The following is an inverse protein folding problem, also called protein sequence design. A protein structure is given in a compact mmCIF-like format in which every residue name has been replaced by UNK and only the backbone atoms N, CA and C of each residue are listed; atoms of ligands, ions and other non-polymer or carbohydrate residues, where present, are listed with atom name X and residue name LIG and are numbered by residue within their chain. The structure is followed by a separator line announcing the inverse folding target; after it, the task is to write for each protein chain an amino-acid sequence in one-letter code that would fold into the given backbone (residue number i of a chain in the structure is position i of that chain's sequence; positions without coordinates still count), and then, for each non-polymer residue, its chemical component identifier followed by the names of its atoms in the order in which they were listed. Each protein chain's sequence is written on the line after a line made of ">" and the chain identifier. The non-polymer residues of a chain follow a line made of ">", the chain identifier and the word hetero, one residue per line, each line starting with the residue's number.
data_IF_044514660946
#
_entry.id   IF_044514660946
#
_cell.length_a   1.000
_cell.length_b   1.000
_cell.length_c   1.000
_cell.angle_alpha   90.00
_cell.angle_beta   90.00
_cell.angle_gamma   90.00
#
_symmetry.space_group_name_H-M   'P 1'
#
loop_
_entity.id
_entity.type
_entity.pdbx_description
1 polymer ?
#
# COMPACT_ATOMS: atom_id res chain seq x y z
N UNK A 1 18.31 -3.90 -7.40
CA UNK A 1 17.98 -3.51 -5.85
C UNK A 1 16.90 -3.86 -5.66
N UNK A 2 16.03 -5.08 -5.10
CA UNK A 2 14.36 -4.75 -4.93
C UNK A 2 14.33 -4.34 -3.63
N UNK A 3 13.29 -3.46 -3.69
CA UNK A 3 12.75 -2.87 -2.01
C UNK A 3 11.51 -3.52 -1.54
N UNK A 4 11.56 -4.44 -0.97
CA UNK A 4 10.04 -4.93 -0.06
C UNK A 4 9.54 -3.86 0.83
N UNK A 5 7.89 -4.15 0.33
CA UNK A 5 7.32 -2.93 1.10
C UNK A 5 5.96 -4.35 1.86
N UNK A 6 5.52 -3.91 2.66
CA UNK A 6 4.21 -4.54 3.31
C UNK A 6 3.12 -3.60 3.50
N UNK A 7 2.10 -4.06 2.84
CA UNK A 7 0.71 -3.37 2.67
C UNK A 7 -0.45 -3.70 3.49
N UNK A 8 -1.38 -3.47 4.69
CA UNK A 8 -1.67 -3.29 5.56
C UNK A 8 -3.55 -3.04 5.59
N UNK A 9 -4.34 -3.67 5.29
CA UNK A 9 -5.64 -3.55 5.21
C UNK A 9 -5.95 -3.35 6.64
N UNK A 10 -6.56 -2.05 7.09
CA UNK A 10 -6.96 -1.93 8.23
C UNK A 10 -8.62 -2.26 7.81
N UNK A 11 -9.52 -3.15 7.83
CA UNK A 11 -10.56 -2.92 7.64
C UNK A 11 -11.96 -1.89 8.92
N UNK A 12 -12.44 -1.07 8.71
CA UNK A 12 -12.87 -0.70 9.48
C UNK A 12 -14.41 -1.33 10.17
N UNK A 13 -14.48 -2.22 10.04
CA UNK A 13 -15.48 -3.19 10.32
C UNK A 13 -14.81 -4.08 11.29
N UNK A 14 -15.28 -4.39 12.68
CA UNK A 14 -14.90 -5.05 13.44
C UNK A 14 -15.04 -6.93 13.36
N UNK A 15 -15.55 -6.95 12.55
CA UNK A 15 -15.61 -8.48 12.20
C UNK A 15 -14.83 -8.82 11.04
N UNK A 16 -13.73 -7.95 10.26
CA UNK A 16 -12.99 -8.39 9.32
C UNK A 16 -11.63 -8.28 9.91
N UNK A 17 -11.03 -10.06 9.94
CA UNK A 17 -9.53 -9.75 10.39
C UNK A 17 -8.91 -8.77 9.64
N UNK A 18 -7.51 -8.34 10.46
CA UNK A 18 -6.45 -7.79 9.35
C UNK A 18 -5.75 -8.37 9.01
N UNK A 19 -5.93 -8.01 7.42
CA UNK A 19 -5.12 -8.99 6.20
C UNK A 19 -4.13 -8.11 5.95
N UNK A 20 -2.70 -8.73 6.32
CA UNK A 20 -1.59 -8.45 5.45
C UNK A 20 -0.74 -8.71 4.49
N UNK A 21 -0.47 -7.91 3.38
CA UNK A 21 -0.31 -8.43 1.77
C UNK A 21 1.29 -7.95 1.78
N UNK A 22 2.12 -8.76 0.76
CA UNK A 22 2.90 -8.48 0.48
C UNK A 22 3.56 -8.03 -0.93
N UNK A 23 4.00 -7.03 -1.06
CA UNK A 23 4.49 -6.35 -1.91
C UNK A 23 5.87 -5.52 -2.36
N UNK A 24 6.67 -5.92 -3.42
CA UNK A 24 7.69 -5.76 -3.88
C UNK A 24 8.08 -4.57 -5.03
N UNK A 25 8.56 -3.59 -4.91
CA UNK A 25 8.88 -2.24 -5.48
C UNK A 25 10.10 -2.87 -5.85
N UNK A 26 10.28 -2.95 -7.49
CA UNK A 26 11.57 -3.36 -8.86
C UNK A 26 11.09 -2.13 -9.35
N UNK A 27 12.45 -1.64 -10.04
CA UNK A 27 12.76 -0.57 -10.94
C UNK A 27 11.41 0.16 -11.23
N UNK A 28 11.08 0.83 -9.86
CA UNK A 28 10.33 1.61 -10.10
C UNK A 28 8.78 1.08 -9.62
N UNK A 29 8.37 -0.14 -9.94
CA UNK A 29 7.16 -0.39 -10.12
C UNK A 29 6.60 -1.38 -9.07
N UNK A 30 5.32 -1.84 -8.62
CA UNK A 30 4.96 -2.56 -7.48
C UNK A 30 4.69 -3.57 -8.46
N UNK A 31 5.14 -4.90 -7.74
CA UNK A 31 5.19 -6.55 -7.96
C UNK A 31 4.34 -6.49 -6.67
N UNK A 32 2.85 -7.03 -7.08
CA UNK A 32 2.13 -7.77 -6.34
C UNK A 32 1.62 -9.04 -6.83
N UNK A 33 1.73 -10.79 -6.32
CA UNK A 33 1.23 -11.97 -6.35
C UNK A 33 2.23 -11.76 -7.46
N UNK A 34 3.42 -11.57 -8.04
CA UNK A 34 3.96 -12.17 -9.19
C UNK A 34 4.30 -11.33 -10.35
N UNK A 35 2.75 -10.23 -10.36
CA UNK A 35 2.96 -9.76 -11.75
C UNK A 35 3.20 -7.84 -11.17
N UNK A 36 3.45 -6.84 -12.18
CA UNK A 36 3.47 -5.66 -11.87
C UNK A 36 2.28 -5.02 -12.06
N UNK A 37 2.21 -4.38 -10.79
CA UNK A 37 0.73 -3.65 -10.54
C UNK A 37 1.18 -1.90 -10.64
N UNK A 38 0.14 -1.08 -10.69
CA UNK A 38 -0.08 0.05 -10.38
C UNK A 38 -0.03 0.47 -9.13
N UNK A 39 0.22 1.59 -8.61
CA UNK A 39 0.19 1.83 -7.04
C UNK A 39 -1.66 2.10 -6.65
N UNK A 40 -1.96 2.43 -7.86
CA UNK A 40 -3.49 2.80 -7.22
C UNK A 40 -4.52 1.21 -7.55
N UNK A 41 -3.67 0.21 -8.67
CA UNK A 41 -4.84 -0.68 -8.78
C UNK A 41 -4.30 -1.73 -7.37
N UNK A 42 -3.38 -1.29 -7.15
CA UNK A 42 -2.39 -2.46 -5.72
C UNK A 42 -3.88 -2.19 -4.53
N UNK A 43 -3.93 -0.78 -4.11
CA UNK A 43 -5.26 0.16 -3.41
C UNK A 43 -6.14 -1.19 -3.40
N UNK A 44 -7.11 -0.84 -5.22
CA UNK A 44 -8.22 -1.36 -5.48
C UNK A 44 -8.03 -2.89 -5.16
N UNK A 45 -7.21 -3.57 -5.30
CA UNK A 45 -7.20 -5.24 -5.39
C UNK A 45 -6.95 -5.47 -3.90
N UNK A 46 -6.54 -4.60 -2.89
CA UNK A 46 -5.94 -4.77 -1.88
C UNK A 46 -7.50 -4.45 -0.87
N UNK A 47 -8.45 -3.69 -0.89
CA UNK A 47 -9.49 -2.71 -0.38
C UNK A 47 -10.88 -3.51 -1.22
N UNK A 48 -10.78 -3.65 -2.59
CA UNK A 48 -11.54 -4.25 -2.88
C UNK A 48 -13.02 -2.82 -3.33
N UNK A 49 -12.24 -1.73 -3.06
CA UNK A 49 -12.69 -0.52 -3.32
C UNK A 49 -12.40 0.47 -4.27
N UNK A 50 -12.90 1.48 -4.82
CA UNK A 50 -12.04 2.43 -5.73
C UNK A 50 -12.58 3.79 -4.99
N UNK A 51 -13.74 3.83 -4.12
CA UNK A 51 -13.92 5.07 -3.16
C UNK A 51 -13.11 4.87 -2.04
N UNK A 52 -12.26 5.84 -1.84
CA UNK A 52 -11.24 5.72 -0.34
C UNK A 52 -9.85 4.33 0.12
N UNK A 53 -10.34 3.71 -0.72
CA UNK A 53 -8.83 2.76 -1.32
C UNK A 53 -7.74 2.84 -0.94
N UNK A 54 -7.11 3.82 -0.90
CA UNK A 54 -5.89 4.86 0.08
C UNK A 54 -5.98 5.25 1.10
N UNK A 55 -7.21 5.55 1.83
CA UNK A 55 -7.32 6.04 3.43
C UNK A 55 -7.55 4.51 3.85
N UNK A 56 -8.29 3.74 3.23
CA UNK A 56 -8.45 1.90 3.76
C UNK A 56 -6.76 1.34 3.85
N UNK A 57 -6.14 1.97 3.23
CA UNK A 57 -4.63 0.88 3.29
C UNK A 57 -3.36 1.97 4.07
N UNK A 58 -2.93 1.37 4.76
CA UNK A 58 -1.58 1.53 5.37
C UNK A 58 -0.54 0.31 4.84
N UNK A 59 0.51 1.05 4.81
CA UNK A 59 1.76 1.03 3.92
C UNK A 59 3.35 1.17 4.92
N UNK A 60 4.00 0.21 5.20
CA UNK A 60 5.26 -0.21 6.13
C UNK A 60 6.28 -0.13 4.85
N UNK A 61 6.97 0.92 5.02
CA UNK A 61 8.25 1.23 3.96
C UNK A 61 9.65 0.31 4.28
N UNK A 62 10.62 -0.14 3.63
CA UNK A 62 11.40 -1.14 4.70
C UNK A 62 12.26 -0.26 5.81
N UNK A 63 12.51 1.21 5.00
CA UNK A 63 13.32 2.36 5.72
C UNK A 63 12.45 2.75 6.91
N UNK A 64 11.07 2.54 7.03
CA UNK A 64 10.47 2.94 8.75
C UNK A 64 9.81 1.81 9.08
N UNK A 65 9.96 2.07 10.64
CA UNK A 65 9.26 1.27 11.04
C UNK A 65 7.55 1.25 11.41
N UNK A 66 7.12 2.21 10.91
CA UNK A 66 5.86 3.09 11.73
C UNK A 66 4.89 2.11 10.21
N UNK A 67 3.82 1.90 10.46
CA UNK A 67 2.71 2.06 9.78
C UNK A 67 2.29 3.50 9.27
N UNK A 68 1.88 3.69 7.64
CA UNK A 68 1.52 5.45 7.51
C UNK A 68 0.42 4.96 6.17
N UNK A 69 -0.32 6.13 6.58
CA UNK A 69 -1.45 5.61 5.86
C UNK A 69 -0.78 5.75 4.51
N UNK A 70 -1.42 5.36 3.25
CA UNK A 70 -1.18 4.81 1.92
C UNK A 70 -1.73 6.55 1.33
N UNK A 71 -2.68 7.33 1.76
CA UNK A 71 -2.96 8.87 0.85
C UNK A 71 -2.00 9.92 1.82
N UNK A 72 -1.44 9.25 2.80
CA UNK A 72 -0.10 10.24 3.29
C UNK A 72 0.97 10.05 2.26
N UNK A 73 1.35 8.68 2.16
CA UNK A 73 2.65 7.96 1.58
C UNK A 73 2.59 8.68 0.30
N UNK A 74 0.96 8.94 -0.49
CA UNK A 74 0.93 9.53 -2.09
C UNK A 74 1.26 11.58 -2.00
N UNK A 75 0.67 11.73 -1.04
CA UNK A 75 0.79 13.21 -0.74
C UNK A 75 2.25 13.59 -0.33
N UNK A 76 3.05 13.05 0.27
CA UNK A 76 4.81 12.74 0.52
C UNK A 76 5.36 13.23 -0.63
N UNK A 77 4.77 12.63 -1.91
CA UNK A 77 5.49 12.42 -2.86
C UNK A 77 5.50 13.87 -3.99
N UNK A 78 4.75 14.74 -3.17
CA UNK A 78 4.51 15.88 -4.08
C UNK A 78 4.56 16.97 -3.18
N UNK A 79 5.46 17.11 -1.73
CA UNK A 79 5.97 17.76 -1.36
C UNK A 79 7.48 18.33 -1.75
N UNK A 80 7.73 18.32 -3.13
CA UNK A 80 9.44 18.94 -3.70
C UNK A 80 9.05 19.13 -4.65
N UNK A 81 8.73 20.76 -4.25
CA UNK A 81 8.83 21.98 -5.19
C UNK A 81 8.69 23.24 -4.77
#
# INVERSE_FOLDING_TARGET
>A
MSRKIKTRRVVLDPQVKEVEYEATVEENQFIYQGSPISPASLANSITGTRRNAWRDLWIKRPNVTEWRLADDCRSDGRAGS
#
